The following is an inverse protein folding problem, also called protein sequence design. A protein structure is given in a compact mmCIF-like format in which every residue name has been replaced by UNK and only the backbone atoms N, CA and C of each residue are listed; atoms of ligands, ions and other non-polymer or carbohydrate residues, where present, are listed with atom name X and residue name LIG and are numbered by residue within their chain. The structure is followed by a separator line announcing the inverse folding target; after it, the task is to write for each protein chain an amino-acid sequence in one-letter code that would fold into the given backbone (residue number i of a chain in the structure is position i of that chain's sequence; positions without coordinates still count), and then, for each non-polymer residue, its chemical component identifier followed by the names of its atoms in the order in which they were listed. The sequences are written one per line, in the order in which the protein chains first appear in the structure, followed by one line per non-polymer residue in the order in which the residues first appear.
data_IF_294386155055
#
_entry.id   IF_294386155055
#
_cell.length_a   1.000
_cell.length_b   1.000
_cell.length_c   1.000
_cell.angle_alpha   90.00
_cell.angle_beta   90.00
_cell.angle_gamma   90.00
#
_symmetry.space_group_name_H-M   'P 1'
#
loop_
_entity.id
_entity.type
_entity.pdbx_description
1 polymer ?
#
# COMPACT_ATOMS: atom_id res chain seq x y z
N UNK A 1 -25.58 5.69 5.25
CA UNK A 1 -24.77 4.94 5.99
C UNK A 1 -23.51 4.99 5.09
N UNK A 2 -22.45 5.40 5.99
CA UNK A 2 -20.92 5.29 5.15
C UNK A 2 -20.55 4.18 4.57
N UNK A 3 -19.70 3.93 3.45
CA UNK A 3 -19.11 2.82 2.89
C UNK A 3 -18.12 2.57 4.19
N UNK A 4 -18.02 1.26 4.40
CA UNK A 4 -17.10 0.36 5.54
C UNK A 4 -15.71 0.77 5.09
N UNK A 5 -14.68 0.01 5.83
CA UNK A 5 -13.19 -0.01 4.91
C UNK A 5 -13.07 -0.76 3.95
N UNK A 6 -12.73 -0.14 3.04
CA UNK A 6 -12.52 -0.44 1.47
C UNK A 6 -10.92 -1.02 0.98
N UNK A 7 -10.04 -0.49 2.02
CA UNK A 7 -8.96 -1.39 1.99
C UNK A 7 -7.88 -1.21 3.21
N UNK A 8 -7.02 -2.29 3.88
CA UNK A 8 -5.91 -2.52 4.41
C UNK A 8 -4.76 -2.15 3.82
N UNK A 9 -3.89 -1.47 4.06
CA UNK A 9 -2.66 -0.81 3.21
C UNK A 9 -1.55 -0.98 4.36
N UNK A 10 -0.78 -2.41 4.05
CA UNK A 10 0.80 -2.97 4.90
C UNK A 10 1.63 -2.41 3.82
N UNK A 11 2.35 -1.11 4.49
CA UNK A 11 3.81 -0.63 4.08
C UNK A 11 4.69 -0.61 4.12
N UNK A 12 5.76 -0.81 3.24
CA UNK A 12 7.44 -0.88 4.00
C UNK A 12 7.13 -0.16 4.98
N UNK A 13 7.69 1.05 4.68
CA UNK A 13 8.39 1.82 5.35
C UNK A 13 7.52 3.49 5.23
N UNK A 14 8.35 4.64 5.52
CA UNK A 14 7.49 5.66 6.09
C UNK A 14 7.53 6.33 4.80
N UNK A 15 8.27 6.53 3.76
CA UNK A 15 7.87 7.28 2.71
C UNK A 15 6.58 6.23 1.91
N UNK A 16 6.40 5.15 1.77
CA UNK A 16 5.08 4.11 1.16
C UNK A 16 4.16 5.01 1.97
N UNK A 17 4.09 4.74 3.68
CA UNK A 17 3.15 5.11 4.62
C UNK A 17 2.28 6.80 4.40
N UNK A 18 3.64 7.41 4.06
CA UNK A 18 2.91 8.85 3.57
C UNK A 18 2.53 8.93 2.41
N UNK A 19 2.92 8.26 1.54
CA UNK A 19 1.90 8.25 -0.20
C UNK A 19 0.81 7.75 0.05
N UNK A 20 0.93 6.59 1.09
CA UNK A 20 -0.65 6.02 1.06
C UNK A 20 -1.50 6.92 2.35
N UNK A 21 -1.17 7.35 3.35
CA UNK A 21 -1.98 8.43 3.85
C UNK A 21 -2.55 10.21 3.14
N UNK A 22 -1.89 10.26 2.42
CA UNK A 22 -2.20 11.54 1.40
C UNK A 22 -3.16 11.23 0.36
N UNK A 23 -3.12 9.76 -0.40
CA UNK A 23 -3.83 9.40 -1.15
C UNK A 23 -5.25 8.98 -0.27
N UNK A 24 -5.20 8.31 0.57
CA UNK A 24 -6.75 8.25 1.65
C UNK A 24 -7.11 9.50 2.07
N UNK A 25 -6.53 10.80 2.05
CA UNK A 25 -6.90 11.57 2.53
C UNK A 25 -7.74 12.92 1.77
N UNK A 26 -7.21 12.94 0.87
CA UNK A 26 -7.69 13.19 -0.90
C UNK A 26 -8.74 12.42 -0.88
N UNK A 27 -8.64 11.37 -1.79
CA UNK A 27 -10.02 10.96 -2.17
C UNK A 27 -11.08 10.37 -1.42
N UNK A 28 -10.62 11.27 0.55
CA UNK A 28 -11.83 10.50 1.43
C UNK A 28 -11.75 9.34 1.59
N UNK A 29 -10.77 8.42 1.75
CA UNK A 29 -11.07 6.83 1.87
C UNK A 29 -11.64 6.28 2.90
N UNK A 30 -12.31 5.16 3.17
CA UNK A 30 -12.11 4.54 4.33
C UNK A 30 -10.78 3.25 4.27
N UNK A 31 -9.55 3.74 4.45
CA UNK A 31 -8.43 2.85 4.26
C UNK A 31 -7.51 2.52 5.24
N UNK A 32 -7.43 2.01 5.81
CA UNK A 32 -6.48 1.20 7.22
C UNK A 32 -5.34 1.30 6.92
N UNK A 33 -3.81 2.49 7.68
CA UNK A 33 -2.74 1.99 6.85
C UNK A 33 -2.08 1.32 7.96
N UNK A 34 -1.46 -0.07 7.81
CA UNK A 34 -0.69 -0.68 8.88
C UNK A 34 0.51 -0.29 8.18
N UNK A 35 1.39 -0.46 9.86
CA UNK A 35 2.94 -0.02 9.27
C UNK A 35 3.61 -0.07 10.68
N UNK A 36 5.07 -0.75 10.66
CA UNK A 36 5.55 -0.99 11.95
C UNK A 36 5.90 0.21 12.68
N UNK A 37 6.04 0.43 13.52
CA UNK A 37 6.14 2.56 14.28
C UNK A 37 5.47 3.30 13.58
N UNK A 38 4.98 3.45 12.60
CA UNK A 38 3.97 3.91 11.40
C UNK A 38 5.28 4.61 10.71
N UNK A 39 6.06 3.68 10.12
CA UNK A 39 6.94 3.16 9.03
C UNK A 39 8.07 3.49 9.54
N UNK A 40 8.58 3.72 10.94
CA UNK A 40 9.85 3.88 11.27
C UNK A 40 10.86 2.61 10.98
N UNK A 41 10.10 1.78 11.13
CA UNK A 41 10.65 0.30 10.96
C UNK A 41 10.53 -0.32 9.74
N UNK A 42 10.86 -0.67 9.01
CA UNK A 42 10.73 -0.90 7.24
C UNK A 42 10.30 -2.96 7.56
N UNK A 43 9.15 -2.61 6.89
CA UNK A 43 8.16 -4.29 6.51
C UNK A 43 9.09 -5.08 5.59
N UNK A 44 9.95 -5.96 5.07
CA UNK A 44 10.59 -6.81 4.19
C UNK A 44 9.24 -7.81 3.68
N UNK A 45 9.58 -8.06 2.46
CA UNK A 45 8.70 -9.01 1.60
C UNK A 45 8.45 -10.48 2.39
N UNK A 46 10.15 -10.98 2.80
CA UNK A 46 9.86 -12.34 3.57
C UNK A 46 9.69 -12.12 5.21
N UNK A 47 9.30 -10.84 5.63
CA UNK A 47 9.02 -10.67 6.53
C UNK A 47 7.52 -10.26 6.78
N UNK A 48 6.17 -10.79 5.45
CA UNK A 48 4.95 -10.75 5.65
C UNK A 48 4.32 -11.68 6.21
N UNK A 49 4.91 -13.15 6.29
CA UNK A 49 4.60 -14.14 6.98
C UNK A 49 4.25 -13.68 8.24
N UNK A 50 5.27 -13.20 8.93
CA UNK A 50 5.23 -12.77 10.21
C UNK A 50 4.10 -12.19 10.85
N UNK A 51 3.63 -10.72 9.81
CA UNK A 51 2.80 -10.24 9.71
C UNK A 51 1.62 -10.71 9.93
N UNK A 52 1.23 -11.68 8.87
CA UNK A 52 0.06 -12.49 8.50
C UNK A 52 -0.53 -13.25 9.60
N UNK A 53 0.48 -13.44 10.26
CA UNK A 53 0.52 -14.53 11.73
C UNK A 53 0.44 -14.33 13.19
N UNK A 54 0.54 -12.52 12.79
CA UNK A 54 0.64 -11.66 13.89
C UNK A 54 -1.00 -11.78 15.01
N UNK A 55 -1.30 -11.02 15.63
CA UNK A 55 -2.84 -11.17 16.46
C UNK A 55 -3.75 -10.31 15.72
N UNK A 56 -3.71 -9.45 14.33
CA UNK A 56 -4.35 -8.84 13.93
C UNK A 56 -5.07 -9.22 12.47
N UNK A 57 -3.24 -9.85 11.59
CA UNK A 57 -4.07 -10.63 10.40
C UNK A 57 -3.80 -12.25 10.15
N UNK A 58 -4.23 -12.53 11.47
CA UNK A 58 -4.39 -14.42 11.34
C UNK A 58 -5.50 -14.82 10.32
N UNK A 59 -6.67 -14.41 10.31
CA UNK A 59 -7.46 -14.45 10.16
C UNK A 59 -8.55 -13.45 9.81
N UNK A 60 -10.09 -13.63 9.27
CA UNK A 60 -10.60 -12.95 8.60
C UNK A 60 -11.42 -12.43 9.87
N UNK A 61 -11.80 -13.18 11.04
CA UNK A 61 -12.06 -12.93 12.57
C UNK A 61 -11.54 -12.06 13.27
N UNK A 62 -10.38 -11.91 13.07
CA UNK A 62 -8.90 -11.54 14.28
C UNK A 62 -8.79 -9.89 13.44
N UNK A 63 -9.12 -9.60 12.04
CA UNK A 63 -9.33 -8.67 11.55
C UNK A 63 -10.47 -7.61 11.40
N UNK A 64 -11.19 -8.18 11.16
CA UNK A 64 -12.31 -7.61 10.99
C UNK A 64 -13.18 -7.08 12.50
N UNK A 65 -12.48 -7.77 13.62
CA UNK A 65 -12.45 -7.36 15.17
C UNK A 65 -11.36 -5.98 15.58
N UNK A 66 -10.46 -6.14 14.53
CA UNK A 66 -9.55 -5.08 14.97
C UNK A 66 -9.74 -3.45 14.03
N UNK A 67 -10.65 -3.98 13.56
CA UNK A 67 -11.12 -2.83 12.20
C UNK A 67 -12.65 -3.21 11.83
N UNK A 68 -13.33 -2.79 13.01
CA UNK A 68 -15.08 -2.93 13.06
C UNK A 68 -15.78 -2.52 11.55
N UNK A 69 -15.67 -1.39 11.28
CA UNK A 69 -15.78 -0.98 9.82
C UNK A 69 -15.75 -2.13 8.70
N UNK A 70 -14.88 -3.24 8.86
CA UNK A 70 -14.82 -4.23 7.45
C UNK A 70 -15.97 -4.86 7.48
N UNK A 71 -16.76 -4.97 6.31
CA UNK A 71 -17.75 -5.61 6.16
C UNK A 71 -17.55 -7.16 5.51
N UNK A 72 -17.86 -7.93 6.50
CA UNK A 72 -17.89 -9.39 5.89
C UNK A 72 -18.95 -10.26 6.11
N UNK A 73 -19.04 -11.67 5.37
CA UNK A 73 -20.05 -12.35 5.35
C UNK A 73 -19.11 -14.07 5.31
N UNK A 74 -19.90 -14.57 6.18
CA UNK A 74 -18.94 -15.88 5.92
C UNK A 74 -17.72 -15.93 5.86
N UNK A 75 -16.72 -15.24 6.58
CA UNK A 75 -15.64 -15.11 6.28
C UNK A 75 -15.10 -15.21 4.67
N UNK A 76 -16.07 -14.28 3.88
CA UNK A 76 -15.55 -13.47 3.02
C UNK A 76 -15.58 -11.85 3.00
N UNK A 77 -14.50 -10.98 2.92
CA UNK A 77 -14.24 -9.81 3.24
C UNK A 77 -15.20 -9.08 1.71
N UNK A 78 -15.63 -8.22 2.24
CA UNK A 78 -17.24 -7.84 1.22
C UNK A 78 -16.27 -6.32 0.74
N UNK A 79 -16.34 -6.37 -0.39
CA UNK A 79 -15.83 -4.54 -0.46
C UNK A 79 -14.56 -4.13 -0.05
N UNK A 80 -13.59 -5.11 0.15
CA UNK A 80 -12.11 -4.53 1.14
C UNK A 80 -11.62 -5.64 0.14
N UNK A 81 -10.37 -5.01 0.21
CA UNK A 81 -8.99 -5.83 0.02
C UNK A 81 -7.80 -5.24 0.96
N UNK A 82 -7.03 -6.30 0.79
CA UNK A 82 -5.83 -5.99 1.73
C UNK A 82 -4.65 -5.90 0.52
N UNK A 83 -3.65 -4.78 0.63
CA UNK A 83 -2.53 -4.08 -0.21
C UNK A 83 -1.31 -4.37 0.65
N UNK A 84 -0.60 -4.68 -0.17
CA UNK A 84 1.05 -4.53 -0.17
C UNK A 84 1.60 -4.24 -0.42
N UNK A 85 2.45 -3.15 -0.07
CA UNK A 85 2.86 -1.99 -0.63
C UNK A 85 4.55 -1.93 -0.10
N UNK A 86 5.21 -3.10 -0.88
CA UNK A 86 6.64 -3.36 -0.57
C UNK A 86 7.72 -2.88 -1.23
N UNK A 87 9.18 -2.52 -1.02
CA UNK A 87 10.07 -2.42 -1.50
C UNK A 87 11.02 -3.37 -1.64
N UNK A 88 11.37 -4.00 -3.07
CA UNK A 88 11.53 -5.39 -3.31
C UNK A 88 13.02 -5.97 -3.14
N UNK A 89 13.96 -4.49 -3.60
CA UNK A 89 15.41 -4.60 -3.29
C UNK A 89 16.24 -5.36 -2.11
N UNK A 90 15.21 -4.79 -0.94
CA UNK A 90 15.64 -5.51 0.43
C UNK A 90 15.70 -7.41 0.75
N UNK A 91 14.86 -7.76 -0.21
CA UNK A 91 15.18 -9.25 -0.61
C UNK A 91 15.97 -10.07 -1.28
N UNK A 92 16.88 -10.59 -0.24
CA UNK A 92 17.76 -11.29 -1.11
C UNK A 92 17.63 -12.98 -1.63
N UNK A 93 16.12 -13.83 -1.32
CA UNK A 93 15.77 -14.53 -2.01
C UNK A 93 15.33 -14.88 -3.22
N UNK A 94 15.76 -14.77 -4.40
CA UNK A 94 15.28 -14.34 -5.89
C UNK A 94 13.25 -15.31 -5.51
N UNK A 95 13.52 -16.23 -5.00
CA UNK A 95 12.08 -16.96 -5.20
C UNK A 95 11.01 -16.38 -4.37
N UNK A 96 11.68 -16.00 -3.71
CA UNK A 96 10.67 -14.48 -2.53
C UNK A 96 9.87 -13.23 -3.65
N UNK A 97 11.38 -13.24 -4.12
CA UNK A 97 11.40 -11.53 -5.40
C UNK A 97 10.23 -11.85 -6.21
N UNK A 98 10.59 -12.86 -6.98
CA UNK A 98 10.00 -13.61 -8.27
C UNK A 98 8.20 -13.61 -7.99
N UNK A 99 8.30 -14.87 -6.88
CA UNK A 99 6.78 -14.50 -6.51
C UNK A 99 6.09 -13.40 -5.93
N UNK A 100 6.72 -12.84 -5.44
CA UNK A 100 5.80 -11.20 -5.08
C UNK A 100 5.87 -10.72 -5.85
N UNK A 101 6.79 -10.39 -7.15
CA UNK A 101 6.46 -9.88 -8.47
C UNK A 101 5.38 -10.03 -8.81
N UNK A 102 5.24 -11.45 -9.03
CA UNK A 102 4.19 -12.35 -9.64
C UNK A 102 2.75 -12.22 -8.98
N UNK A 103 2.44 -11.13 -7.97
CA UNK A 103 1.48 -10.90 -7.19
C UNK A 103 1.22 -12.28 -6.29
N UNK A 104 2.06 -13.05 -5.64
CA UNK A 104 1.54 -14.15 -4.49
C UNK A 104 2.28 -13.54 -3.11
N UNK A 105 2.25 -13.40 -1.98
CA UNK A 105 2.80 -13.56 -1.00
C UNK A 105 3.62 -14.84 -0.28
N UNK A 106 4.43 -15.14 -0.52
CA UNK A 106 5.77 -16.25 -0.23
C UNK A 106 4.98 -16.65 1.84
N UNK A 107 5.58 -17.85 1.81
CA UNK A 107 4.82 -18.56 2.99
C UNK A 107 3.70 -18.48 3.91
N UNK A 108 2.55 -18.07 3.11
CA UNK A 108 1.49 -18.04 3.82
C UNK A 108 0.46 -19.26 3.83
N UNK A 109 0.82 -20.12 2.84
CA UNK A 109 0.07 -21.53 2.34
C UNK A 109 -1.43 -21.35 2.30
N UNK A 110 -1.95 -22.23 3.09
CA UNK A 110 -3.28 -21.78 2.97
C UNK A 110 -4.08 -20.81 3.86
N UNK A 111 -3.61 -19.66 4.20
CA UNK A 111 -4.33 -18.65 4.99
C UNK A 111 -5.25 -18.03 4.29
N UNK A 112 -6.15 -17.62 5.44
CA UNK A 112 -7.41 -17.06 5.33
C UNK A 112 -7.40 -16.01 4.33
N UNK A 113 -6.32 -15.10 4.45
CA UNK A 113 -6.58 -13.84 3.79
C UNK A 113 -6.07 -14.25 2.20
N UNK A 114 -5.64 -14.79 2.37
CA UNK A 114 -4.24 -15.24 0.91
C UNK A 114 -4.83 -14.40 -0.19
N UNK A 115 -6.56 -14.56 -0.65
CA UNK A 115 -7.65 -14.26 -1.43
C UNK A 115 -7.91 -13.07 -1.67
N UNK A 116 -7.60 -12.24 -0.22
CA UNK A 116 -7.64 -10.71 -0.14
C UNK A 116 -6.81 -10.04 -0.60
N UNK A 117 -5.43 -10.24 -0.95
CA UNK A 117 -4.10 -9.35 -0.67
C UNK A 117 -3.93 -9.46 -2.22
N UNK A 118 -3.41 -8.18 -2.37
CA UNK A 118 -3.15 -7.90 -3.44
C UNK A 118 -1.71 -7.60 -3.62
N UNK A 119 -0.43 -7.79 -4.09
CA UNK A 119 0.64 -7.31 -3.93
C UNK A 119 1.37 -6.07 -4.72
N UNK A 120 2.05 -4.70 -4.17
CA UNK A 120 2.24 -3.79 -4.97
C UNK A 120 3.56 -3.77 -4.86
N UNK A 121 4.22 -3.18 -6.12
CA UNK A 121 5.98 -3.73 -5.57
C UNK A 121 6.83 -2.48 -6.06
N UNK A 122 7.50 -2.14 -5.61
CA UNK A 122 8.48 -1.21 -6.02
C UNK A 122 9.82 -1.92 -6.16
N UNK A 123 10.26 -1.93 -7.55
CA UNK A 123 10.63 -3.53 -8.25
C UNK A 123 12.50 -3.12 -7.37
N UNK A 124 12.93 -1.81 -7.38
CA UNK A 124 13.96 -1.20 -6.03
C UNK A 124 13.25 -1.40 -5.02
N UNK A 125 12.94 0.11 -4.88
CA UNK A 125 12.36 0.90 -4.38
C UNK A 125 11.53 2.15 -4.42
N UNK A 126 10.29 3.01 -3.35
CA UNK A 126 10.10 3.72 -4.09
C UNK A 126 10.18 5.20 -5.08
N UNK A 127 11.59 5.56 -4.09
CA UNK A 127 12.53 6.65 -5.21
C UNK A 127 13.28 6.69 -5.74
N UNK A 128 13.36 5.07 -6.64
CA UNK A 128 13.62 4.54 -7.77
C UNK A 128 12.47 4.82 -9.18
N UNK A 129 11.08 4.42 -9.03
CA UNK A 129 9.84 4.56 -9.31
C UNK A 129 9.83 6.32 -9.53
N UNK A 130 10.24 6.79 -8.73
CA UNK A 130 9.50 8.69 -8.33
C UNK A 130 10.64 8.80 -9.09
N UNK A 131 12.06 8.35 -9.50
CA UNK A 131 12.48 9.22 -10.44
C UNK A 131 12.36 8.57 -12.30
N UNK A 132 12.10 7.17 -12.19
CA UNK A 132 10.95 6.66 -13.20
C UNK A 132 10.42 7.74 -14.01
N UNK A 133 9.35 8.08 -13.48
CA UNK A 133 8.21 8.48 -13.76
C UNK A 133 8.64 10.24 -14.01
N UNK A 134 9.60 10.52 -13.25
CA UNK A 134 10.02 12.11 -13.23
C UNK A 134 9.35 12.55 -12.57
N UNK A 135 9.21 12.02 -11.03
CA UNK A 135 8.17 13.27 -10.04
C UNK A 135 8.54 14.23 -9.45
N UNK A 136 8.11 15.19 -9.38
CA UNK A 136 9.20 16.36 -8.90
C UNK A 136 10.17 16.54 -7.93
N UNK A 137 9.80 15.62 -6.99
CA UNK A 137 11.08 15.82 -5.61
C UNK A 137 10.65 13.99 -5.48
N UNK A 138 12.61 14.04 -5.42
CA UNK A 138 13.00 12.45 -4.83
C UNK A 138 14.28 12.54 -4.02
N UNK A 139 14.14 12.14 -2.75
CA UNK A 139 14.69 12.16 -1.75
C UNK A 139 16.23 11.27 -2.34
N UNK A 140 17.54 11.99 -2.15
CA UNK A 140 18.72 11.39 -2.52
C UNK A 140 19.40 10.45 -2.07
N UNK A 141 18.79 10.76 -0.69
CA UNK A 141 19.32 9.76 0.74
C UNK A 141 18.87 9.84 2.18
N UNK A 142 18.64 8.81 2.95
CA UNK A 142 17.66 8.33 4.01
C UNK A 142 17.47 10.31 5.04
N UNK A 143 18.39 10.98 4.73
CA UNK A 143 18.11 12.50 5.68
C UNK A 143 17.24 12.99 5.07
N UNK A 144 17.04 13.13 3.47
CA UNK A 144 15.75 13.74 2.59
C UNK A 144 14.67 12.72 2.74
N UNK A 145 14.40 11.92 2.93
CA UNK A 145 13.06 11.30 3.51
C UNK A 145 12.31 11.99 3.86
N UNK A 146 12.75 12.29 5.50
CA UNK A 146 12.16 13.48 6.11
C UNK A 146 11.07 14.19 5.42
N UNK A 147 11.42 14.47 4.25
CA UNK A 147 10.94 15.75 3.50
C UNK A 147 9.58 15.44 2.88
N UNK A 148 9.48 13.91 2.80
CA UNK A 148 8.05 13.14 2.47
C UNK A 148 6.60 13.84 3.14
N UNK A 149 7.12 14.03 4.33
CA UNK A 149 6.31 14.88 5.05
C UNK A 149 5.86 16.29 4.57
N UNK A 150 6.90 16.70 4.08
CA UNK A 150 5.91 17.82 3.00
C UNK A 150 5.96 17.47 1.75
N UNK A 151 6.56 17.12 0.89
CA UNK A 151 6.08 16.39 -0.37
C UNK A 151 5.04 15.45 -0.27
N UNK A 152 4.57 15.24 0.35
CA UNK A 152 3.31 13.94 0.34
C UNK A 152 2.23 14.80 1.45
N UNK A 153 2.65 15.98 2.12
CA UNK A 153 1.78 16.76 3.39
C UNK A 153 0.61 16.95 2.75
N UNK A 154 -0.17 17.61 3.63
CA UNK A 154 -1.45 18.51 3.07
C UNK A 154 -1.03 19.53 2.28
N UNK A 155 -0.08 20.33 2.44
CA UNK A 155 0.40 21.58 2.12
C UNK A 155 0.90 21.33 0.53
N UNK A 156 1.43 20.47 0.60
CA UNK A 156 1.80 20.15 -0.72
C UNK A 156 0.70 20.65 -2.04
N UNK A 157 1.13 21.11 -2.89
CA UNK A 157 0.65 21.17 -4.44
C UNK A 157 0.97 20.06 -5.41
N UNK A 158 2.09 19.10 -4.57
CA UNK A 158 2.30 17.82 -6.11
C UNK A 158 0.89 16.73 -5.88
N UNK A 159 0.26 16.33 -4.66
CA UNK A 159 -0.79 15.52 -4.43
C UNK A 159 -1.78 16.59 -4.04
N UNK A 160 -2.18 17.38 -4.62
CA UNK A 160 -3.27 18.45 -3.86
C UNK A 160 -4.75 18.24 -4.17
N UNK A 161 -4.65 17.11 -4.92
CA UNK A 161 -6.44 16.89 -5.31
C UNK A 161 -6.48 15.64 -6.72
N UNK A 162 -7.59 15.60 -6.36
CA UNK A 162 -8.03 14.01 -7.42
C UNK A 162 -7.57 13.65 -8.94
N UNK A 163 -6.76 15.56 -9.50
CA UNK A 163 -6.47 15.56 -10.91
C UNK A 163 -5.03 15.14 -10.80
N UNK A 164 -4.51 15.69 -9.64
CA UNK A 164 -2.53 15.36 -9.68
C UNK A 164 -2.83 13.63 -8.68
N UNK A 165 -3.30 13.41 -7.86
CA UNK A 165 -3.65 11.77 -8.14
C UNK A 165 -3.60 11.13 -9.79
N UNK A 166 -4.83 11.32 -10.19
CA UNK A 166 -4.70 10.86 -11.28
C UNK A 166 -4.24 10.98 -12.51
N UNK A 167 -2.71 11.71 -12.47
CA UNK A 167 -1.69 11.94 -13.27
C UNK A 167 -0.86 11.46 -12.76
N UNK A 168 -0.28 11.02 -11.25
CA UNK A 168 0.08 10.25 -11.07
C UNK A 168 -0.03 8.79 -11.31
N UNK A 169 -0.78 8.46 -11.23
CA UNK A 169 -1.81 7.03 -11.62
C UNK A 169 -1.46 6.78 -13.12
N UNK A 170 -1.82 7.67 -14.23
CA UNK A 170 -1.23 7.52 -15.60
C UNK A 170 0.19 7.31 -15.66
N UNK A 171 1.28 8.19 -15.09
CA UNK A 171 2.90 7.75 -14.97
C UNK A 171 3.10 6.50 -14.14
N UNK A 172 2.93 6.15 -13.16
CA UNK A 172 3.00 5.09 -12.13
C UNK A 172 2.19 3.66 -13.33
N UNK A 173 1.41 3.79 -14.57
CA UNK A 173 0.92 2.90 -15.21
C UNK A 173 1.41 2.93 -16.53
N UNK A 174 2.55 3.69 -16.54
CA UNK A 174 3.82 3.69 -17.66
C UNK A 174 4.65 2.67 -17.17
N UNK A 175 4.80 2.73 -15.79
CA UNK A 175 6.68 2.60 -15.48
C UNK A 175 6.21 0.98 -15.47
N UNK A 176 7.23 0.20 -15.86
CA UNK A 176 7.59 -1.16 -15.54
C UNK A 176 8.02 -1.80 -14.10
N UNK A 177 8.88 -0.50 -13.11
CA UNK A 177 9.37 -1.05 -12.10
C UNK A 177 8.12 -1.04 -10.77
N UNK A 178 7.24 -0.80 -11.08
CA UNK A 178 5.71 -1.01 -10.04
C UNK A 178 4.78 -1.15 -11.03
N UNK A 179 3.79 -2.00 -10.18
CA UNK A 179 2.01 -1.88 -10.05
C UNK A 179 1.00 -1.30 -9.53
N UNK A 180 2.01 0.05 -8.77
CA UNK A 180 1.01 0.72 -8.02
C UNK A 180 -0.01 1.91 -8.59
N UNK A 181 -0.24 1.83 -9.86
CA UNK A 181 -1.30 2.43 -10.24
C UNK A 181 -2.28 1.32 -10.36
N UNK A 182 -2.64 -0.05 -9.96
CA UNK A 182 -3.38 -0.82 -9.48
C UNK A 182 -4.20 -0.33 -8.11
N UNK A 183 -2.90 -0.07 -7.53
CA UNK A 183 -3.77 0.71 -6.08
C UNK A 183 -4.27 2.08 -6.37
N UNK A 184 -4.26 2.52 -7.14
CA UNK A 184 -4.63 4.05 -7.25
C UNK A 184 -5.71 3.44 -7.97
N UNK A 185 -5.76 2.88 -9.00
CA UNK A 185 -7.69 2.59 -9.31
C UNK A 185 -8.59 2.47 -8.83
N UNK A 186 -7.69 1.31 -7.65
CA UNK A 186 -9.04 0.71 -6.59
C UNK A 186 -9.56 1.75 -5.66
N UNK A 187 -8.98 2.68 -5.57
CA UNK A 187 -8.89 3.87 -4.55
C UNK A 187 -10.25 4.68 -5.53
N UNK A 188 -9.59 5.01 -6.55
CA UNK A 188 -10.54 5.97 -7.41
C UNK A 188 -12.32 5.23 -7.77
N UNK A 189 -12.09 3.98 -7.44
CA UNK A 189 -13.61 3.40 -7.63
C UNK A 189 -14.29 3.04 -6.63
N UNK A 190 -13.70 3.71 -5.09
CA UNK A 190 -13.93 3.62 -3.98
C UNK A 190 -14.33 5.12 -3.42
N UNK A 191 -14.14 6.04 -4.50
CA UNK A 191 -14.11 7.45 -4.04
C UNK A 191 -15.55 7.99 -4.10
N UNK A 192 -15.81 8.13 -2.92
CA UNK A 192 -17.62 8.60 -3.54
C UNK A 192 -17.91 10.01 -4.24
N UNK A 193 -18.12 9.73 -5.29
CA UNK A 193 -18.87 10.93 -6.03
C UNK A 193 -20.46 11.13 -6.01
N UNK A 194 -20.32 12.53 -5.22
CA UNK A 194 -21.55 13.23 -4.95
C UNK A 194 -22.17 13.57 -6.15
#
# INVERSE_FOLDING_TARGET
MGRGTCAIVICHGLSEYKLVSTIKSKLRLNIEIFAREKGRTSIQIDGLPEIFNNGVFRNVKTLTRRYDNINSHKKNLIDCRIFTIMDVDDCRDVSIRNNYLNGNVSGLGRHELKEFITPIYFRENLEDVLNDIKFPFVAKNNRDKHQYVKVFGPESNLLADEQSITDLCIKMKKSERTNFDSFIEYCFNHTLRF
#
